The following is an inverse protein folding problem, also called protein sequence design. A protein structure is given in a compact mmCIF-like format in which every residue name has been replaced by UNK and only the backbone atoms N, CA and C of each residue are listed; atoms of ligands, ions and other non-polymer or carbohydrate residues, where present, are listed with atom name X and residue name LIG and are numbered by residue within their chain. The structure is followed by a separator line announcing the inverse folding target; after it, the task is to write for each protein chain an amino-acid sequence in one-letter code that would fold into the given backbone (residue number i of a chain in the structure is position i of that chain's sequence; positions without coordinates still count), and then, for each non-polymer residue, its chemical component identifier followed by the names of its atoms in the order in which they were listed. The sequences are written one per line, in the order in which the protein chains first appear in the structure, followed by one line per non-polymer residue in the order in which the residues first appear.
data_IF_517229586821
#
_entry.id   IF_517229586821
#
_cell.length_a   1.000
_cell.length_b   1.000
_cell.length_c   1.000
_cell.angle_alpha   90.00
_cell.angle_beta   90.00
_cell.angle_gamma   90.00
#
_symmetry.space_group_name_H-M   'P 1'
#
loop_
_entity.id
_entity.type
_entity.pdbx_description
1 polymer ?
#
# COMPACT_ATOMS: atom_id res chain seq x y z
N UNK A 1 26.05 3.58 -2.81
CA UNK A 1 25.84 2.38 -3.12
C UNK A 1 25.12 1.47 -1.95
N UNK A 2 26.52 1.63 -0.64
CA UNK A 2 25.67 0.71 0.71
C UNK A 2 24.75 1.07 1.37
N UNK A 3 23.72 2.69 1.22
CA UNK A 3 22.42 3.01 1.48
C UNK A 3 21.18 2.10 1.18
N UNK A 4 21.65 1.39 -0.15
CA UNK A 4 20.33 0.71 -0.68
C UNK A 4 20.06 -0.47 -0.10
N UNK A 5 21.32 -1.01 0.72
CA UNK A 5 21.46 -2.51 1.16
C UNK A 5 20.84 -2.53 2.09
N UNK A 6 20.62 -1.71 2.98
CA UNK A 6 20.35 -2.15 4.27
C UNK A 6 18.65 -1.83 4.32
N UNK A 7 17.81 -1.39 3.03
CA UNK A 7 16.39 -0.61 3.58
C UNK A 7 16.13 -1.41 2.61
N UNK A 8 16.26 -2.77 1.40
CA UNK A 8 15.38 -3.86 1.56
C UNK A 8 15.46 -5.33 2.17
N UNK A 9 15.76 -4.53 3.47
CA UNK A 9 15.47 -5.34 4.75
C UNK A 9 14.08 -5.60 5.23
N UNK A 10 13.20 -4.47 5.40
CA UNK A 10 12.14 -4.69 5.71
C UNK A 10 11.37 -5.63 4.73
N UNK A 11 11.40 -4.89 3.54
CA UNK A 11 10.75 -6.08 2.54
C UNK A 11 10.73 -7.19 2.07
N UNK A 12 12.58 -7.42 2.01
CA UNK A 12 13.24 -9.17 2.19
C UNK A 12 12.67 -9.85 2.88
N UNK A 13 12.59 -9.00 4.54
CA UNK A 13 12.01 -9.72 5.47
C UNK A 13 10.52 -10.05 5.27
N UNK A 14 9.88 -9.27 5.18
CA UNK A 14 8.45 -9.10 5.08
C UNK A 14 7.52 -10.08 3.99
N UNK A 15 8.57 -10.07 2.74
CA UNK A 15 7.86 -11.26 1.81
C UNK A 15 7.72 -12.83 1.79
N UNK A 16 8.96 -13.76 2.75
CA UNK A 16 8.57 -14.91 3.53
C UNK A 16 7.24 -14.76 4.55
N UNK A 17 7.37 -13.52 5.55
CA UNK A 17 6.46 -13.37 6.51
C UNK A 17 5.11 -13.54 5.86
N UNK A 18 5.01 -12.82 4.92
CA UNK A 18 3.57 -12.73 4.15
C UNK A 18 3.14 -14.08 3.30
N UNK A 19 3.96 -14.93 3.03
CA UNK A 19 3.42 -16.26 2.63
C UNK A 19 3.46 -17.32 3.92
N UNK A 20 4.01 -17.35 4.96
CA UNK A 20 3.90 -17.80 6.38
C UNK A 20 2.58 -16.94 6.71
N UNK A 21 2.13 -16.17 6.65
CA UNK A 21 0.88 -16.05 7.36
C UNK A 21 -0.69 -16.20 6.04
N UNK A 22 -0.54 -15.98 4.61
CA UNK A 22 -1.06 -16.89 4.07
C UNK A 22 -1.45 -18.09 4.69
N UNK A 23 -0.31 -18.65 4.23
CA UNK A 23 -0.65 -20.18 4.90
C UNK A 23 -1.46 -20.62 5.95
N UNK A 24 -0.81 -19.67 6.68
CA UNK A 24 -1.51 -19.62 8.30
C UNK A 24 -3.03 -19.15 8.41
N UNK A 25 -3.59 -17.89 7.71
CA UNK A 25 -4.88 -18.05 7.02
C UNK A 25 -5.55 -19.22 6.47
N UNK A 26 -5.22 -19.53 5.33
CA UNK A 26 -5.59 -20.82 4.72
C UNK A 26 -6.30 -22.07 5.90
N UNK A 27 -5.31 -22.49 6.66
CA UNK A 27 -5.69 -23.17 7.51
C UNK A 27 -6.24 -23.09 8.44
N UNK A 28 -6.41 -21.77 8.87
CA UNK A 28 -7.76 -21.40 10.20
C UNK A 28 -8.33 -21.23 9.02
N UNK A 29 -8.59 -20.88 8.10
CA UNK A 29 -9.85 -20.62 7.64
C UNK A 29 -10.60 -22.18 7.54
N UNK A 30 -9.81 -23.04 6.97
CA UNK A 30 -10.07 -24.55 7.04
C UNK A 30 -10.71 -25.03 8.16
N UNK A 31 -10.50 -24.86 9.68
CA UNK A 31 -10.35 -25.05 10.82
C UNK A 31 -11.41 -24.72 11.30
N UNK A 32 -11.83 -23.56 10.98
CA UNK A 32 -13.41 -23.05 11.55
C UNK A 32 -14.30 -22.89 10.78
N UNK A 33 -13.87 -23.64 9.64
CA UNK A 33 -15.31 -24.26 8.07
C UNK A 33 -15.58 -22.85 7.54
N UNK A 34 -14.90 -21.67 7.45
CA UNK A 34 -14.73 -20.60 6.67
C UNK A 34 -13.68 -20.22 5.79
N UNK A 35 -13.54 -21.34 4.71
CA UNK A 35 -12.21 -20.60 3.48
C UNK A 35 -12.75 -19.80 2.55
N UNK A 36 -11.59 -18.74 2.87
CA UNK A 36 -11.84 -17.88 1.77
C UNK A 36 -10.73 -17.71 0.59
N UNK A 37 -10.05 -18.96 0.34
CA UNK A 37 -9.25 -19.20 -0.65
C UNK A 37 -9.31 -19.85 -1.66
N UNK A 38 -10.13 -19.76 -2.66
CA UNK A 38 -9.58 -20.71 -4.18
C UNK A 38 -8.56 -20.36 -4.60
N UNK A 39 -7.90 -21.53 -5.22
CA UNK A 39 -6.75 -21.59 -6.03
C UNK A 39 -6.30 -21.04 -6.91
N UNK A 40 -7.56 -21.07 -8.20
CA UNK A 40 -7.42 -19.98 -9.29
C UNK A 40 -7.52 -18.47 -9.13
N UNK A 41 -7.91 -18.22 -8.31
CA UNK A 41 -7.68 -16.54 -7.41
C UNK A 41 -6.41 -16.00 -7.13
N UNK A 42 -5.99 -17.35 -6.06
CA UNK A 42 -4.85 -17.56 -5.13
C UNK A 42 -3.33 -16.95 -6.04
N UNK A 43 -3.39 -18.58 -7.13
CA UNK A 43 -2.49 -18.25 -7.95
C UNK A 43 -2.56 -16.88 -9.01
N UNK A 44 -3.89 -16.79 -9.17
CA UNK A 44 -3.51 -15.13 -9.87
C UNK A 44 -2.92 -13.82 -9.25
N UNK A 45 -3.58 -13.97 -8.18
CA UNK A 45 -2.92 -13.15 -7.09
C UNK A 45 -1.47 -12.66 -6.77
N UNK A 46 -0.91 -14.20 -6.34
CA UNK A 46 0.74 -14.26 -6.07
C UNK A 46 1.13 -14.27 -7.94
N UNK A 47 0.77 -14.48 -8.94
CA UNK A 47 1.20 -14.13 -10.32
C UNK A 47 1.13 -12.87 -10.72
N UNK A 48 0.37 -12.12 -10.19
CA UNK A 48 0.82 -10.90 -10.66
C UNK A 48 0.97 -9.90 -9.72
N UNK A 49 0.87 -10.22 -8.64
CA UNK A 49 2.00 -9.44 -7.38
C UNK A 49 3.74 -9.72 -7.97
N UNK A 50 4.43 -11.08 -8.23
CA UNK A 50 5.37 -11.19 -9.20
C UNK A 50 5.48 -10.76 -10.51
N UNK A 51 4.62 -10.30 -11.15
CA UNK A 51 4.34 -9.59 -12.54
C UNK A 51 5.23 -8.38 -12.40
N UNK A 52 4.55 -7.69 -11.20
CA UNK A 52 4.48 -6.37 -10.86
C UNK A 52 6.10 -5.70 -10.52
N UNK A 53 6.76 -6.78 -9.88
CA UNK A 53 8.14 -6.33 -9.96
C UNK A 53 9.29 -7.02 -11.44
N UNK A 54 8.55 -7.20 -12.31
CA UNK A 54 9.88 -7.08 -13.43
C UNK A 54 10.03 -5.49 -13.89
N UNK A 55 9.35 -4.38 -14.00
CA UNK A 55 10.03 -3.25 -13.96
C UNK A 55 10.58 -2.74 -12.85
N UNK A 56 10.55 -3.25 -12.08
CA UNK A 56 11.14 -2.85 -10.61
C UNK A 56 13.48 -4.00 -11.49
N UNK A 57 12.82 -4.69 -11.46
CA UNK A 57 14.20 -5.82 -11.93
C UNK A 57 15.20 -5.74 -12.86
N UNK A 58 14.17 -4.70 -14.18
CA UNK A 58 14.84 -4.19 -15.29
C UNK A 58 15.28 -2.64 -15.08
N UNK A 59 14.99 -2.18 -13.87
CA UNK A 59 15.38 -1.23 -13.46
C UNK A 59 15.14 0.14 -14.57
N UNK A 60 13.91 -0.27 -14.63
CA UNK A 60 12.99 0.84 -15.28
C UNK A 60 11.74 1.90 -14.38
N UNK A 61 13.05 1.83 -13.65
CA UNK A 61 12.34 3.24 -12.37
C UNK A 61 12.59 4.75 -12.38
N UNK A 62 11.50 5.12 -13.34
CA UNK A 62 11.57 6.25 -14.29
C UNK A 62 11.32 7.14 -12.78
N UNK A 63 10.34 6.58 -11.86
CA UNK A 63 10.20 7.25 -10.50
C UNK A 63 11.87 7.44 -9.87
N UNK A 64 12.59 6.60 -9.68
CA UNK A 64 13.98 6.75 -9.11
C UNK A 64 15.10 7.47 -9.60
N UNK A 65 14.61 8.17 -10.78
CA UNK A 65 15.43 8.95 -11.51
C UNK A 65 14.93 10.43 -10.79
N UNK A 66 13.75 10.62 -11.05
CA UNK A 66 12.81 11.37 -10.33
C UNK A 66 13.22 12.06 -9.48
N UNK A 67 13.19 11.24 -8.39
CA UNK A 67 13.29 11.36 -7.04
C UNK A 67 14.68 12.05 -6.65
N UNK A 68 16.13 11.22 -7.40
CA UNK A 68 17.29 11.61 -7.91
C UNK A 68 17.29 13.30 -7.90
N UNK A 69 16.30 13.61 -9.51
CA UNK A 69 16.43 14.82 -9.89
C UNK A 69 15.98 15.65 -8.94
N UNK A 70 14.87 15.73 -8.38
CA UNK A 70 14.27 16.03 -7.40
C UNK A 70 15.15 16.40 -6.08
N UNK A 71 15.39 15.17 -5.60
CA UNK A 71 16.29 15.62 -4.29
C UNK A 71 17.39 16.15 -4.53
N UNK A 72 18.01 16.02 -6.06
CA UNK A 72 19.63 16.98 -5.84
C UNK A 72 19.46 18.62 -6.59
N UNK A 73 18.57 19.04 -6.66
CA UNK A 73 18.10 19.89 -7.39
C UNK A 73 16.95 20.81 -7.21
N UNK A 74 16.31 19.98 -6.76
CA UNK A 74 14.95 21.55 -6.38
C UNK A 74 14.26 21.05 -4.93
N UNK A 75 15.16 20.24 -4.22
CA UNK A 75 14.87 19.95 -2.89
C UNK A 75 14.94 21.49 -2.18
N UNK A 76 14.01 21.11 -1.16
CA UNK A 76 14.35 22.83 0.12
C UNK A 76 14.96 22.45 1.37
N UNK A 77 16.06 21.02 1.52
CA UNK A 77 16.25 20.13 2.26
C UNK A 77 15.89 20.54 3.92
N UNK A 78 14.18 20.65 4.37
CA UNK A 78 13.79 20.98 5.38
C UNK A 78 13.72 19.92 6.75
N UNK A 79 14.21 18.82 5.99
CA UNK A 79 13.75 17.80 6.83
C UNK A 79 15.83 17.01 6.86
N UNK A 80 15.75 16.66 8.37
CA UNK A 80 17.09 15.82 8.37
C UNK A 80 16.70 14.42 8.82
N UNK A 81 17.53 13.56 8.35
CA UNK A 81 17.01 12.40 8.71
C UNK A 81 18.04 12.04 10.46
N UNK A 82 18.80 12.80 10.78
CA UNK A 82 19.18 12.99 11.87
C UNK A 82 18.21 13.62 13.25
N UNK A 83 16.82 13.66 12.69
CA UNK A 83 15.59 14.62 13.71
C UNK A 83 14.74 13.21 13.46
N UNK A 84 14.20 12.88 14.76
CA UNK A 84 13.37 12.30 14.72
C UNK A 84 11.78 12.40 14.44
N UNK A 85 11.69 13.52 14.42
CA UNK A 85 10.69 14.15 13.96
C UNK A 85 10.03 14.17 12.46
N UNK A 86 11.91 14.22 12.18
CA UNK A 86 11.59 13.69 10.45
C UNK A 86 11.10 12.49 10.29
N UNK A 87 11.09 11.52 10.59
CA UNK A 87 10.47 10.06 10.34
C UNK A 87 8.81 10.55 10.72
N UNK A 88 8.41 10.99 11.72
CA UNK A 88 6.87 10.98 11.64
C UNK A 88 6.39 11.96 10.85
N UNK A 89 6.61 13.21 10.68
CA UNK A 89 6.41 14.22 9.60
C UNK A 89 6.34 12.74 8.11
N UNK A 90 7.71 12.16 7.71
CA UNK A 90 7.57 11.70 6.86
C UNK A 90 6.64 10.45 6.72
N UNK A 91 6.20 9.68 7.88
CA UNK A 91 5.06 8.66 7.85
C UNK A 91 4.10 9.28 7.68
N UNK A 92 3.60 10.87 8.36
CA UNK A 92 2.22 11.06 8.02
C UNK A 92 2.05 11.64 6.45
N UNK A 93 2.69 12.27 6.10
CA UNK A 93 3.19 12.45 4.53
C UNK A 93 2.99 11.33 4.02
N UNK A 94 3.47 10.37 3.70
CA UNK A 94 3.59 9.68 2.69
C UNK A 94 2.25 8.75 3.20
N UNK A 95 1.71 8.69 3.93
CA UNK A 95 0.07 7.93 3.94
C UNK A 95 -1.11 8.78 3.41
N UNK A 96 -0.66 10.37 4.14
CA UNK A 96 -1.66 11.35 2.98
C UNK A 96 -1.25 11.13 1.49
N UNK A 97 -0.33 11.21 1.46
CA UNK A 97 0.29 11.05 -0.19
C UNK A 97 -0.04 9.59 -0.78
N UNK A 98 -0.56 8.53 0.14
CA UNK A 98 -0.94 7.07 -0.40
C UNK A 98 -2.89 7.54 -0.54
N UNK A 99 -3.43 8.21 0.50
CA UNK A 99 -4.54 8.13 0.52
C UNK A 99 -4.95 9.18 -1.03
N UNK A 100 -4.45 10.25 -1.10
CA UNK A 100 -4.34 10.54 -2.85
C UNK A 100 -4.07 9.96 -3.94
N UNK A 101 -3.16 9.37 -3.42
CA UNK A 101 -2.77 8.51 -4.90
C UNK A 101 -4.13 7.15 -4.76
N UNK A 102 -4.03 6.42 -3.74
CA UNK A 102 -5.29 5.28 -3.74
C UNK A 102 -6.34 6.41 -4.53
N UNK A 103 -7.20 7.41 -4.05
CA UNK A 103 -8.33 7.71 -4.23
C UNK A 103 -8.47 8.24 -5.99
N UNK A 104 -7.36 9.00 -6.47
CA UNK A 104 -7.19 9.28 -7.70
C UNK A 104 -7.61 8.00 -8.88
N UNK A 105 -6.43 7.10 -8.10
CA UNK A 105 -6.68 5.71 -8.77
C UNK A 105 -7.78 5.09 -8.63
N UNK A 106 -9.00 5.54 -8.15
CA UNK A 106 -10.25 5.15 -8.23
C UNK A 106 -11.03 6.12 -9.05
N UNK A 107 -11.08 7.53 -9.37
CA UNK A 107 -11.74 8.38 -9.30
C UNK A 107 -11.02 8.54 -10.92
N UNK A 108 -10.33 8.97 -11.65
CA UNK A 108 -9.28 8.57 -12.90
C UNK A 108 -9.30 7.63 -13.40
N UNK A 109 -9.95 7.31 -14.99
CA UNK A 109 -10.30 6.25 -15.51
C UNK A 109 -9.04 5.68 -16.10
N UNK A 110 -7.96 6.57 -16.35
CA UNK A 110 -6.34 5.85 -17.27
C UNK A 110 -5.99 4.90 -15.71
N UNK A 111 -5.97 5.40 -14.24
CA UNK A 111 -5.27 5.40 -12.89
C UNK A 111 -5.81 4.22 -12.73
N UNK A 112 -7.59 4.29 -12.47
CA UNK A 112 -8.36 2.79 -12.55
C UNK A 112 -7.73 1.73 -13.41
N UNK A 113 -8.03 2.01 -14.88
CA UNK A 113 -7.40 0.77 -15.28
C UNK A 113 -6.24 0.14 -14.79
N UNK A 114 -4.99 1.01 -14.19
CA UNK A 114 -3.84 0.15 -13.12
C UNK A 114 -4.19 -0.32 -12.15
N UNK A 115 -5.40 0.45 -11.29
CA UNK A 115 -5.85 0.05 -9.94
C UNK A 115 -6.90 -1.10 -10.07
N UNK A 116 -7.87 -1.61 -11.05
CA UNK A 116 -8.49 -2.64 -11.26
C UNK A 116 -8.08 -3.75 -10.98
N UNK A 117 -7.14 -4.41 -11.24
CA UNK A 117 -6.37 -5.40 -11.23
C UNK A 117 -5.72 -5.90 -9.75
N UNK A 118 -5.91 -4.91 -8.89
CA UNK A 118 -6.18 -5.01 -7.52
C UNK A 118 -7.76 -5.56 -7.06
N UNK A 119 -8.52 -4.92 -7.14
CA UNK A 119 -9.76 -4.71 -7.04
C UNK A 119 -10.64 -6.35 -7.84
N UNK A 120 -9.98 -6.71 -8.54
CA UNK A 120 -10.44 -7.97 -9.54
C UNK A 120 -10.63 -9.26 -8.88
N UNK A 121 -9.62 -9.32 -7.37
CA UNK A 121 -9.93 -10.63 -7.26
C UNK A 121 -11.81 -10.99 -6.63
N UNK A 122 -12.02 -12.43 -6.83
CA UNK A 122 -13.39 -12.58 -5.84
C UNK A 122 -13.30 -12.91 -4.65
N UNK A 123 -12.31 -13.58 -3.95
CA UNK A 123 -11.56 -13.89 -2.81
C UNK A 123 -11.10 -12.54 -1.68
N UNK A 124 -11.53 -11.83 -0.83
CA UNK A 124 -10.98 -11.58 -0.09
C UNK A 124 -9.93 -11.67 1.32
N UNK A 125 -8.70 -11.99 1.14
CA UNK A 125 -7.46 -12.86 2.03
C UNK A 125 -6.35 -12.02 1.56
N UNK A 126 -5.47 -12.50 2.41
CA UNK A 126 -3.83 -11.91 2.65
C UNK A 126 -3.05 -12.17 1.13
N UNK A 127 -3.81 -13.14 0.34
CA UNK A 127 -3.19 -12.82 -0.72
C UNK A 127 -3.69 -11.91 -1.87
N UNK A 128 -4.96 -11.72 -1.31
CA UNK A 128 -5.26 -10.44 -2.31
C UNK A 128 -4.42 -9.15 -1.97
N UNK A 129 -3.96 -9.35 -0.99
CA UNK A 129 -2.78 -7.96 -0.69
C UNK A 129 -1.59 -8.05 -1.83
N UNK A 130 -0.65 -9.53 -2.39
CA UNK A 130 -0.27 -9.20 -3.21
C UNK A 130 -0.76 -9.19 -4.99
N UNK A 131 -1.75 -8.76 -5.10
CA UNK A 131 -2.65 -8.87 -6.15
C UNK A 131 -2.06 -7.38 -7.08
N UNK A 132 -1.23 -7.03 -7.09
CA UNK A 132 -0.80 -5.80 -7.43
C UNK A 132 -0.54 -5.76 -9.36
N UNK A 133 -0.45 -4.28 -9.77
CA UNK A 133 -0.24 -4.05 -11.09
C UNK A 133 1.18 -3.46 -11.42
N UNK A 134 1.46 -3.81 -12.90
CA UNK A 134 3.26 -3.81 -13.32
C UNK A 134 3.27 -2.61 -13.52
N UNK A 135 2.00 -2.03 -13.62
CA UNK A 135 1.71 -0.65 -14.63
C UNK A 135 2.15 1.12 -13.45
N UNK A 136 2.14 0.53 -12.18
CA UNK A 136 1.74 1.52 -10.97
C UNK A 136 2.94 2.16 -11.04
N UNK A 137 3.99 2.00 -11.25
CA UNK A 137 5.46 2.74 -11.63
C UNK A 137 5.20 4.27 -12.09
N UNK A 138 3.88 3.94 -13.55
CA UNK A 138 4.14 4.97 -14.31
C UNK A 138 3.40 6.54 -13.94
N UNK A 139 2.85 6.31 -12.81
CA UNK A 139 1.76 7.20 -11.96
C UNK A 139 2.35 7.76 -10.46
N UNK A 140 2.77 7.01 -9.89
CA UNK A 140 3.12 6.86 -8.12
C UNK A 140 3.85 8.00 -7.80
N UNK A 141 4.74 8.35 -8.96
CA UNK A 141 5.81 9.35 -8.55
C UNK A 141 5.50 10.40 -8.23
N UNK A 142 4.57 11.24 -8.99
CA UNK A 142 3.33 12.29 -9.14
C UNK A 142 2.89 12.55 -7.65
N UNK A 143 2.36 11.88 -6.90
CA UNK A 143 1.67 11.80 -6.14
C UNK A 143 2.88 11.75 -4.57
N UNK A 144 4.63 11.65 -4.94
CA UNK A 144 4.95 10.91 -3.75
C UNK A 144 6.23 12.43 -4.05
N UNK A 145 6.17 13.13 -5.37
CA UNK A 145 6.84 14.58 -5.34
C UNK A 145 7.05 15.08 -4.46
N UNK A 146 5.86 15.90 -3.95
CA UNK A 146 6.13 16.89 -2.59
C UNK A 146 6.54 16.73 -1.81
N UNK A 147 6.89 15.30 -1.46
CA UNK A 147 7.76 14.64 0.17
C UNK A 147 9.16 15.10 -0.43
N UNK A 148 9.74 14.78 -1.50
CA UNK A 148 11.15 14.57 -2.22
C UNK A 148 11.16 16.19 -2.23
N UNK A 149 10.67 17.41 -2.88
CA UNK A 149 10.55 18.72 -3.07
C UNK A 149 10.46 19.51 -1.44
N UNK A 150 10.17 18.83 -0.13
CA UNK A 150 9.75 19.54 1.05
C UNK A 150 11.58 18.91 1.19
N UNK A 151 12.14 17.62 1.24
CA UNK A 151 13.53 17.35 1.32
C UNK A 151 13.03 16.36 2.52
N UNK A 152 12.25 15.28 2.39
CA UNK A 152 12.66 14.11 2.80
C UNK A 152 13.49 13.30 2.32
N UNK A 153 14.33 12.55 3.32
CA UNK A 153 15.82 11.72 3.11
C UNK A 153 15.46 10.99 2.41
N UNK A 154 15.58 10.44 1.13
CA UNK A 154 15.26 8.86 0.20
C UNK A 154 15.32 7.92 1.47
N UNK A 155 16.51 7.39 2.72
CA UNK A 155 16.01 6.85 3.12
C UNK A 155 15.23 6.34 4.18
N UNK A 156 14.60 7.81 4.66
CA UNK A 156 13.30 8.03 5.23
C UNK A 156 12.18 7.42 4.44
N UNK A 157 12.07 8.00 3.27
CA UNK A 157 11.42 7.60 2.46
C UNK A 157 11.20 6.16 2.30
N UNK A 158 12.25 5.51 1.89
CA UNK A 158 11.65 4.33 1.47
C UNK A 158 11.76 3.22 2.94
N UNK A 159 11.64 3.51 4.46
CA UNK A 159 11.54 2.93 5.51
C UNK A 159 10.03 2.96 5.79
N UNK A 160 9.52 4.46 5.80
CA UNK A 160 7.96 5.09 5.49
C UNK A 160 7.14 3.86 4.76
N UNK A 161 7.72 3.87 3.32
CA UNK A 161 7.29 3.26 2.47
C UNK A 161 6.95 1.51 2.88
N UNK A 162 8.31 1.24 3.30
CA UNK A 162 7.93 -0.39 3.31
C UNK A 162 7.32 -0.70 4.44
N UNK A 163 7.23 0.39 5.60
CA UNK A 163 6.15 0.48 7.00
C UNK A 163 5.02 0.55 6.42
N UNK A 164 4.25 1.31 5.61
CA UNK A 164 3.17 1.48 5.49
C UNK A 164 2.73 0.19 4.01
N UNK A 165 3.30 -0.48 3.69
CA UNK A 165 3.26 -1.86 2.93
C UNK A 165 2.82 -2.64 3.77
N UNK A 166 3.86 -2.75 4.57
CA UNK A 166 3.72 -4.20 5.87
C UNK A 166 2.44 -4.13 6.12
N UNK A 167 1.81 -2.38 7.35
CA UNK A 167 0.78 -2.10 7.25
C UNK A 167 -0.22 -2.85 6.34
N UNK A 168 -0.43 -2.38 5.04
CA UNK A 168 -1.51 -2.41 4.41
C UNK A 168 -1.54 -4.21 4.08
N UNK A 169 -0.67 -5.00 3.59
CA UNK A 169 -0.83 -6.71 3.89
C UNK A 169 -1.73 -6.96 5.04
N UNK A 170 -1.78 -6.59 6.26
CA UNK A 170 -3.02 -7.63 6.81
C UNK A 170 -4.57 -6.93 7.26
N UNK A 171 -4.63 -5.88 6.60
CA UNK A 171 -6.09 -5.51 6.11
C UNK A 171 -6.55 -5.96 5.60
N UNK A 172 -5.96 -7.15 4.15
CA UNK A 172 -6.66 -7.67 3.29
C UNK A 172 -6.86 -9.16 3.98
N UNK A 173 -7.84 -9.33 5.42
CA UNK A 173 -8.78 -10.94 5.49
C UNK A 173 -9.91 -10.45 5.96
N UNK A 174 -11.10 -11.59 5.73
CA UNK A 174 -11.86 -12.06 6.74
C UNK A 174 -12.19 -12.31 8.00
N UNK A 175 -11.15 -12.86 8.26
CA UNK A 175 -11.25 -13.32 9.33
C UNK A 175 -10.98 -12.77 10.86
N UNK A 176 -11.25 -11.62 10.54
CA UNK A 176 -10.82 -10.05 11.64
C UNK A 176 -11.72 -9.59 11.29
N UNK A 177 -12.81 -8.96 12.56
CA UNK A 177 -14.01 -8.52 12.57
C UNK A 177 -13.74 -7.20 13.01
N UNK A 178 -15.05 -6.41 13.79
CA UNK A 178 -14.75 -4.72 14.26
C UNK A 178 -13.66 -4.96 14.96
N UNK A 179 -12.91 -4.01 15.18
CA UNK A 179 -11.91 -3.77 16.14
C UNK A 179 -12.07 -2.63 16.91
N UNK A 180 -13.60 -1.67 17.16
CA UNK A 180 -13.99 -1.05 18.32
C UNK A 180 -13.33 0.54 17.60
N UNK A 181 -12.56 0.68 18.94
CA UNK A 181 -11.78 2.26 18.63
C UNK A 181 -10.93 2.15 17.89
N UNK A 182 -10.28 1.13 17.00
CA UNK A 182 -9.05 1.03 16.46
C UNK A 182 -9.45 1.66 15.16
N UNK A 183 -10.96 1.14 14.88
CA UNK A 183 -11.38 1.92 13.26
C UNK A 183 -11.53 3.00 13.48
N UNK A 184 -11.33 4.25 14.49
CA UNK A 184 -11.76 5.40 14.59
C UNK A 184 -10.49 6.08 14.20
N UNK A 185 -9.26 5.57 14.13
CA UNK A 185 -8.04 5.81 13.96
C UNK A 185 -6.93 5.20 13.03
N UNK A 186 -7.38 4.24 12.55
CA UNK A 186 -6.42 3.67 11.49
C UNK A 186 -7.40 2.53 10.75
N UNK A 187 -7.04 2.72 9.43
CA UNK A 187 -7.51 1.45 8.38
C UNK A 187 -7.53 -0.40 9.16
N UNK A 188 -8.80 -0.72 9.59
CA UNK A 188 -8.71 -1.86 9.53
C UNK A 188 -9.05 -2.94 8.78
N UNK A 189 -9.15 -4.10 8.92
CA UNK A 189 -9.50 -5.34 7.78
C UNK A 189 -11.47 -4.67 7.64
N UNK A 190 -11.53 -4.30 8.50
CA UNK A 190 -13.39 -4.08 7.75
C UNK A 190 -13.51 -2.82 7.28
N UNK A 191 -12.81 -1.45 7.52
CA UNK A 191 -12.75 -0.49 6.44
C UNK A 191 -11.91 -0.52 5.03
N UNK A 192 -11.02 -1.52 5.30
CA UNK A 192 -10.61 -2.15 3.50
C UNK A 192 -11.28 -3.29 3.24
N UNK A 193 -12.38 -4.08 3.82
CA UNK A 193 -13.09 -4.93 3.25
C UNK A 193 -14.01 -3.99 2.56
N UNK A 194 -14.52 -3.07 2.93
CA UNK A 194 -15.41 -2.40 2.51
C UNK A 194 -15.27 -1.32 1.70
N UNK A 195 -13.87 -0.56 1.13
CA UNK A 195 -12.87 -0.47 0.16
C UNK A 195 -13.61 -1.27 -0.88
N UNK A 196 -13.12 -2.76 -1.02
CA UNK A 196 -13.28 -3.67 -1.35
C UNK A 196 -14.22 -4.04 -2.28
N UNK A 197 -15.91 -3.86 -1.67
CA UNK A 197 -16.98 -4.42 -2.04
C UNK A 197 -17.65 -3.84 -3.33
N UNK A 198 -18.07 -4.35 -4.02
CA UNK A 198 -19.07 -4.13 -4.64
C UNK A 198 -20.17 -3.56 -4.77
N UNK A 199 -20.77 -3.51 -3.89
CA UNK A 199 -22.01 -2.84 -2.97
C UNK A 199 -21.97 -1.80 -3.28
N UNK A 200 -23.06 -1.12 -4.12
CA UNK A 200 -23.45 0.13 -4.74
C UNK A 200 -22.74 1.60 -3.72
N UNK A 201 -23.47 1.20 -2.54
CA UNK A 201 -23.26 1.96 -1.37
C UNK A 201 -21.52 1.91 -0.53
N UNK A 202 -20.86 1.24 -1.06
CA UNK A 202 -19.99 1.06 -0.22
C UNK A 202 -18.16 1.59 -1.69
N UNK A 203 -19.01 1.56 -3.08
CA UNK A 203 -18.35 1.71 -3.87
C UNK A 203 -17.25 2.97 -3.46
N UNK A 204 -15.75 3.38 -3.70
CA UNK A 204 -15.48 4.75 -3.79
C UNK A 204 -15.19 5.40 -2.58
N UNK A 205 -14.66 4.17 -1.39
CA UNK A 205 -14.80 4.78 -0.22
C UNK A 205 -13.88 4.01 0.71
N UNK A 206 -13.19 4.63 1.43
CA UNK A 206 -12.30 4.26 2.69
C UNK A 206 -10.23 3.73 1.92
N UNK A 207 -10.22 5.21 1.10
CA UNK A 207 -8.92 5.21 0.66
C UNK A 207 -7.74 4.98 1.35
N UNK A 208 -7.63 5.44 2.97
CA UNK A 208 -6.67 5.50 3.38
C UNK A 208 -5.60 4.13 3.42
N UNK A 209 -4.23 4.57 3.85
CA UNK A 209 -3.29 3.37 3.32
C UNK A 209 -3.28 2.77 5.22
N UNK A 210 -2.57 4.22 6.08
CA UNK A 210 -2.57 3.45 7.79
C UNK A 210 -4.06 4.33 8.31
N UNK A 211 -3.74 5.32 8.06
CA UNK A 211 -4.87 6.30 8.68
C UNK A 211 -5.78 6.52 7.91
N UNK A 212 -7.57 6.27 8.81
CA UNK A 212 -8.93 6.52 8.67
C UNK A 212 -9.52 8.14 8.67
N UNK A 213 -8.19 8.82 9.19
CA UNK A 213 -8.17 10.20 9.31
C UNK A 213 -8.56 11.39 8.06
N UNK A 214 -7.78 10.95 6.60
CA UNK A 214 -8.25 11.23 5.49
C UNK A 214 -9.06 10.78 5.29
N UNK A 215 -9.59 9.68 5.18
CA UNK A 215 -11.08 9.53 4.55
C UNK A 215 -12.08 10.36 5.22
N UNK A 216 -12.02 10.89 6.89
CA UNK A 216 -12.84 11.38 7.46
C UNK A 216 -12.74 12.93 6.96
N UNK A 217 -11.40 13.32 7.10
CA UNK A 217 -11.05 14.86 6.07
C UNK A 217 -11.77 15.22 5.11
N UNK A 218 -11.38 14.19 4.16
CA UNK A 218 -11.94 14.54 2.96
C UNK A 218 -13.44 14.04 2.27
N UNK A 219 -14.34 13.52 3.60
CA UNK A 219 -15.48 13.08 3.35
C UNK A 219 -15.31 11.72 2.26
N UNK A 220 -14.73 10.68 2.38
CA UNK A 220 -14.78 9.52 1.80
C UNK A 220 -14.80 8.40 2.83
N UNK A 221 -14.90 8.48 4.11
CA UNK A 221 -14.98 7.33 5.17
C UNK A 221 -16.52 6.67 5.13
N UNK A 222 -16.70 5.50 5.51
CA UNK A 222 -17.89 4.98 5.29
C UNK A 222 -17.47 3.82 6.12
N UNK A 223 -18.81 3.94 6.78
CA UNK A 223 -18.35 2.96 8.43
C UNK A 223 -18.40 1.19 8.17
#
# INVERSE_FOLDING_TARGET
MEILTDKSIIITLAVPAFFVLIIIEYFYGIFIGKNTYRLNDTLTSISLGMISRFPVMLNLGVQSVIFIYISKYLSLDLLSVKNPLTWIIAFLLYDLSYYWMHRMHHEIKILWATHSVHHHGEDFNLATALRQTSTGWLWKWIFYTPMMLIGVPGEVFVTVAGINLVYQFWVHTEHIGHLGFLEKIFITPMNHRIHHAKNKEYIDANYGGVFVIWDRMFGTYTP
#
